data_IF_747851681146
#
_entry.id   IF_747851681146
#
_cell.length_a   1.000
_cell.length_b   1.000
_cell.length_c   1.000
_cell.angle_alpha   90.00
_cell.angle_beta   90.00
_cell.angle_gamma   90.00
#
_symmetry.space_group_name_H-M   'P 1'
#
loop_
_entity.id
_entity.type
_entity.pdbx_description
1 polymer ?
#
# COMPACT_ATOMS: atom_id res chain seq x y z
N UNK A 1 46.76 17.49 -28.18
CA UNK A 1 45.49 16.21 -27.43
C UNK A 1 44.51 15.86 -28.16
N UNK A 2 43.85 14.54 -28.69
CA UNK A 2 42.50 14.39 -29.11
C UNK A 2 41.57 15.10 -28.56
N UNK A 3 40.51 15.37 -29.58
CA UNK A 3 39.51 15.86 -28.96
C UNK A 3 38.61 14.98 -28.43
N UNK A 4 39.02 13.33 -28.57
CA UNK A 4 38.13 12.31 -27.55
C UNK A 4 38.46 12.43 -26.38
N UNK A 5 40.04 12.88 -25.60
CA UNK A 5 40.20 12.93 -24.58
C UNK A 5 40.21 14.00 -23.52
N UNK A 6 39.46 15.03 -23.94
CA UNK A 6 38.73 16.04 -23.60
C UNK A 6 37.55 16.50 -23.32
N UNK A 7 36.70 15.34 -23.82
CA UNK A 7 34.91 15.09 -23.95
C UNK A 7 35.27 14.06 -23.02
N UNK A 8 35.99 12.95 -22.71
CA UNK A 8 35.93 11.84 -22.09
C UNK A 8 36.59 12.65 -20.36
N UNK A 9 37.09 13.48 -20.17
CA UNK A 9 37.11 13.97 -18.69
C UNK A 9 36.61 15.36 -18.50
N UNK A 10 35.77 15.43 -19.48
CA UNK A 10 34.40 16.52 -19.11
C UNK A 10 33.17 15.48 -18.82
N UNK A 11 33.08 14.32 -19.31
CA UNK A 11 32.09 13.42 -19.12
C UNK A 11 32.37 13.07 -17.45
N UNK A 12 33.81 12.19 -17.25
CA UNK A 12 34.24 11.99 -15.72
C UNK A 12 33.69 13.03 -14.89
N UNK A 13 33.87 14.16 -15.26
CA UNK A 13 34.08 15.61 -13.92
C UNK A 13 32.54 15.34 -13.92
N UNK A 14 31.56 15.50 -14.96
CA UNK A 14 30.43 15.46 -14.59
C UNK A 14 29.79 14.09 -13.46
N UNK A 15 30.04 13.03 -14.05
CA UNK A 15 29.68 11.56 -13.42
C UNK A 15 30.00 11.67 -12.06
N UNK A 16 31.75 12.82 -11.43
CA UNK A 16 31.74 12.71 -10.38
C UNK A 16 31.42 13.74 -9.25
N UNK A 17 30.97 14.86 -10.20
CA UNK A 17 30.15 15.89 -9.56
C UNK A 17 28.44 15.37 -8.96
N UNK A 18 28.06 14.78 -10.04
CA UNK A 18 26.77 14.21 -9.98
C UNK A 18 26.88 12.99 -8.92
N UNK A 19 27.54 12.30 -8.77
CA UNK A 19 28.12 11.15 -7.68
C UNK A 19 28.57 12.40 -5.87
N UNK A 20 29.25 13.18 -6.41
CA UNK A 20 29.47 13.93 -5.18
C UNK A 20 28.35 14.41 -4.43
N UNK A 21 27.07 15.03 -5.67
CA UNK A 21 25.95 15.86 -5.47
C UNK A 21 24.64 14.82 -4.71
N UNK A 22 24.92 13.78 -5.11
CA UNK A 22 24.09 12.38 -4.97
C UNK A 22 25.16 12.04 -3.43
N UNK A 23 26.62 11.90 -2.79
CA UNK A 23 26.80 11.96 -1.36
C UNK A 23 26.22 12.92 -0.52
N UNK A 24 25.83 14.44 -0.86
CA UNK A 24 25.64 15.30 -0.42
C UNK A 24 24.29 15.48 0.25
N UNK A 25 23.53 14.90 -0.66
CA UNK A 25 22.21 14.01 0.11
C UNK A 25 21.90 13.08 0.62
N UNK A 26 22.54 12.43 0.71
CA UNK A 26 22.21 10.76 1.45
C UNK A 26 23.48 10.28 2.31
N UNK A 27 23.29 10.68 3.77
CA UNK A 27 23.86 10.12 5.11
C UNK A 27 23.76 9.56 5.44
N UNK A 28 24.67 7.70 5.41
CA UNK A 28 24.69 6.60 6.17
C UNK A 28 24.70 6.92 7.55
N UNK A 29 23.55 6.99 8.18
CA UNK A 29 23.60 7.00 9.91
C UNK A 29 23.79 5.68 10.60
N UNK A 30 24.85 5.17 11.40
CA UNK A 30 24.69 4.20 12.39
C UNK A 30 23.97 4.63 13.64
N UNK A 31 23.02 3.63 14.01
CA UNK A 31 22.22 3.76 14.93
C UNK A 31 22.78 2.79 16.04
N UNK A 32 24.01 3.75 16.78
CA UNK A 32 24.53 3.06 18.50
C UNK A 32 24.43 4.12 18.98
N UNK A 33 23.26 4.42 19.82
CA UNK A 33 23.70 5.28 21.40
C UNK A 33 24.61 5.13 22.26
N UNK A 34 25.41 3.69 22.38
CA UNK A 34 26.06 2.60 23.35
C UNK A 34 27.07 2.28 22.77
N UNK A 35 28.38 1.96 23.14
CA UNK A 35 29.68 1.20 23.00
C UNK A 35 28.82 -0.14 21.83
N UNK A 36 29.78 -0.42 20.76
CA UNK A 36 29.33 -2.01 20.33
C UNK A 36 29.82 -3.00 21.18
N UNK A 37 28.24 -3.36 21.88
CA UNK A 37 28.73 -5.09 22.36
C UNK A 37 28.82 -6.16 21.51
N UNK A 38 29.61 -6.80 21.70
CA UNK A 38 30.27 -7.73 21.04
C UNK A 38 29.01 -9.40 20.95
N UNK A 39 28.43 -8.96 21.94
CA UNK A 39 27.63 -10.36 22.19
C UNK A 39 25.86 -10.04 21.26
N UNK A 40 25.73 -8.50 20.48
CA UNK A 40 24.61 -7.98 20.08
C UNK A 40 24.53 -8.20 18.56
N UNK A 41 23.84 -8.31 17.83
CA UNK A 41 24.06 -8.16 16.22
C UNK A 41 24.40 -6.74 15.80
N UNK A 42 24.76 -6.92 15.00
CA UNK A 42 25.80 -5.22 14.17
C UNK A 42 24.45 -3.94 14.09
N UNK A 43 24.92 -2.99 14.24
CA UNK A 43 23.54 -2.28 14.68
C UNK A 43 22.78 -2.08 12.77
N UNK A 44 21.46 -2.04 12.72
CA UNK A 44 21.14 -1.46 11.71
C UNK A 44 21.60 -0.48 10.65
N UNK A 45 22.06 -0.27 9.86
CA UNK A 45 22.62 0.50 9.61
C UNK A 45 21.34 1.28 8.34
N UNK A 46 20.65 2.88 8.68
CA UNK A 46 19.93 3.57 8.27
C UNK A 46 20.04 4.62 7.05
N UNK A 47 19.84 4.25 6.00
CA UNK A 47 20.42 5.57 5.08
C UNK A 47 19.46 6.74 5.18
N UNK A 48 19.97 7.93 5.38
CA UNK A 48 18.84 9.26 5.72
C UNK A 48 19.14 9.77 4.43
N UNK A 49 18.13 10.23 4.21
CA UNK A 49 18.05 11.12 2.60
C UNK A 49 16.89 12.42 2.89
N UNK A 50 17.80 13.31 2.20
CA UNK A 50 16.92 14.73 2.76
C UNK A 50 16.43 14.94 1.32
N UNK A 51 15.52 15.30 0.84
CA UNK A 51 15.27 15.49 -0.70
C UNK A 51 14.26 16.92 -0.54
N UNK A 52 14.30 17.41 -1.36
CA UNK A 52 13.93 18.72 -2.16
C UNK A 52 12.85 18.77 -2.65
N UNK A 53 11.61 19.75 -2.20
CA UNK A 53 10.34 19.56 -2.98
C UNK A 53 10.74 20.33 -4.01
N UNK A 54 10.60 19.96 -5.64
CA UNK A 54 10.14 20.22 -6.65
C UNK A 54 9.18 19.92 -7.86
N UNK A 55 8.23 20.63 -7.93
CA UNK A 55 6.73 19.83 -8.66
C UNK A 55 7.54 19.43 -9.85
N UNK A 56 6.58 18.33 -10.28
CA UNK A 56 6.87 17.25 -11.29
C UNK A 56 6.13 16.55 -12.17
N UNK A 57 5.69 16.99 -13.08
CA UNK A 57 3.97 16.84 -13.90
C UNK A 57 4.27 15.67 -14.76
N UNK A 58 4.23 14.63 -14.34
CA UNK A 58 4.87 12.78 -14.97
C UNK A 58 3.53 12.61 -15.81
N UNK A 59 2.84 13.40 -16.27
CA UNK A 59 1.58 13.38 -16.72
C UNK A 59 0.80 14.64 -16.94
N UNK A 60 0.92 15.47 -17.97
CA UNK A 60 0.45 17.53 -17.81
C UNK A 60 -0.68 17.08 -17.99
N UNK A 61 -1.41 16.17 -18.95
CA UNK A 61 -2.89 15.93 -18.96
C UNK A 61 -3.99 15.50 -17.93
N UNK A 62 -3.26 15.41 -16.81
CA UNK A 62 -4.42 15.03 -15.83
C UNK A 62 -4.59 16.74 -15.16
N UNK A 63 -4.47 17.91 -15.66
CA UNK A 63 -4.17 19.43 -14.67
C UNK A 63 -5.37 19.41 -15.70
N UNK A 64 -5.76 19.18 -17.02
CA UNK A 64 -6.66 19.96 -17.79
C UNK A 64 -7.86 18.82 -18.12
N UNK A 65 -7.57 16.99 -18.29
CA UNK A 65 -8.36 16.28 -18.61
C UNK A 65 -8.86 15.10 -17.34
N UNK A 66 -8.43 15.58 -15.75
CA UNK A 66 -8.42 14.81 -15.11
C UNK A 66 -7.73 12.97 -15.28
N UNK A 67 -8.23 12.97 -14.87
CA UNK A 67 -7.79 11.23 -13.88
C UNK A 67 -7.89 10.23 -15.25
N UNK A 68 -8.11 10.79 -16.88
CA UNK A 68 -8.27 9.65 -17.86
C UNK A 68 -6.93 9.01 -18.49
N UNK A 69 -7.10 7.86 -18.38
CA UNK A 69 -6.27 6.96 -18.56
C UNK A 69 -5.31 7.26 -19.90
N UNK A 70 -3.87 7.53 -19.50
CA UNK A 70 -2.88 8.16 -20.55
C UNK A 70 -2.82 7.16 -21.80
N UNK A 71 -2.22 8.12 -23.21
CA UNK A 71 -2.18 7.82 -24.04
C UNK A 71 -0.35 7.09 -24.22
N UNK A 72 -0.56 5.99 -24.70
CA UNK A 72 1.07 5.32 -25.44
C UNK A 72 2.32 6.75 -25.45
N UNK A 73 1.81 8.00 -25.80
CA UNK A 73 2.92 8.66 -26.26
C UNK A 73 3.25 9.51 -24.35
N UNK A 74 2.15 10.06 -23.79
CA UNK A 74 1.78 9.71 -22.57
C UNK A 74 2.97 9.25 -21.35
N UNK A 75 2.52 8.07 -22.01
CA UNK A 75 3.24 6.73 -20.73
C UNK A 75 4.83 6.71 -20.99
N UNK A 76 5.08 7.39 -22.13
CA UNK A 76 6.08 7.08 -22.71
C UNK A 76 7.30 8.59 -22.16
N UNK A 77 6.39 9.75 -22.52
CA UNK A 77 7.04 10.71 -21.57
C UNK A 77 7.28 10.75 -20.17
N UNK A 78 6.25 10.66 -19.52
CA UNK A 78 6.02 10.03 -18.20
C UNK A 78 7.20 9.31 -17.52
N UNK A 79 7.88 8.43 -18.49
CA UNK A 79 9.05 7.28 -18.33
C UNK A 79 10.36 7.89 -18.77
N UNK A 80 10.17 8.76 -19.35
CA UNK A 80 11.33 9.88 -20.10
C UNK A 80 11.81 10.32 -18.50
N UNK A 81 11.01 11.18 -18.27
CA UNK A 81 10.86 11.60 -16.64
C UNK A 81 11.51 11.24 -15.53
N UNK A 82 10.98 9.65 -15.08
CA UNK A 82 11.30 9.04 -14.27
C UNK A 82 12.38 8.32 -14.21
N UNK A 83 12.98 8.37 -15.46
CA UNK A 83 14.06 7.72 -15.63
C UNK A 83 15.52 8.48 -14.80
N UNK A 84 15.66 10.05 -14.85
CA UNK A 84 16.22 11.02 -14.07
C UNK A 84 16.01 11.21 -12.18
N UNK A 85 14.96 9.88 -11.98
CA UNK A 85 14.61 10.07 -10.79
C UNK A 85 15.67 9.37 -9.86
N UNK A 86 15.76 9.71 -8.75
CA UNK A 86 16.79 8.92 -7.63
C UNK A 86 16.19 7.32 -7.13
N UNK A 87 16.68 6.14 -7.63
CA UNK A 87 15.96 4.62 -7.09
C UNK A 87 16.64 4.11 -5.72
N UNK A 88 15.89 3.54 -4.58
CA UNK A 88 16.37 3.27 -3.43
C UNK A 88 16.35 1.79 -3.83
N UNK A 89 17.19 1.01 -3.68
CA UNK A 89 17.17 -0.15 -3.90
C UNK A 89 17.55 -1.50 -2.85
N UNK A 90 18.32 -0.88 -1.75
CA UNK A 90 18.61 -2.01 -0.44
C UNK A 90 18.42 -1.01 1.10
N UNK A 91 18.60 -2.16 2.27
CA UNK A 91 18.40 -1.91 2.94
C UNK A 91 17.50 -0.78 3.99
N UNK A 92 17.60 -0.29 5.01
CA UNK A 92 16.12 0.70 5.40
C UNK A 92 16.89 1.85 4.97
N UNK A 93 16.12 3.02 4.72
CA UNK A 93 16.05 4.59 4.33
C UNK A 93 14.77 5.10 5.06
N UNK A 94 15.15 5.91 5.54
CA UNK A 94 14.24 7.68 5.83
C UNK A 94 14.54 8.59 5.15
N UNK A 95 13.43 9.32 4.21
CA UNK A 95 14.10 10.15 3.96
C UNK A 95 12.60 11.45 4.26
N UNK A 96 13.46 12.52 3.86
CA UNK A 96 12.93 13.74 4.97
C UNK A 96 13.17 14.69 3.78
N UNK A 97 11.77 15.70 4.05
CA UNK A 97 11.69 17.20 3.38
C UNK A 97 11.89 18.17 3.85
N UNK A 98 13.34 18.60 3.22
CA UNK A 98 14.14 19.78 2.92
C UNK A 98 12.76 20.62 3.56
N UNK A 99 12.47 21.71 2.65
CA UNK A 99 11.57 22.58 3.00
C UNK A 99 10.47 22.67 4.13
N UNK A 100 9.85 21.16 4.70
CA UNK A 100 8.99 21.20 5.63
C UNK A 100 9.51 20.67 7.02
N UNK A 101 10.61 21.40 7.45
CA UNK A 101 11.66 20.95 8.93
C UNK A 101 12.03 19.63 9.09
N UNK A 102 12.31 19.41 8.14
CA UNK A 102 12.76 17.36 7.45
C UNK A 102 11.68 16.71 8.24
N UNK A 103 10.19 16.52 7.89
CA UNK A 103 9.49 15.84 8.18
C UNK A 103 9.68 14.67 7.34
N UNK A 104 9.08 13.67 8.27
CA UNK A 104 9.58 12.46 7.22
C UNK A 104 7.84 12.25 6.14
N UNK A 105 8.90 11.91 4.86
CA UNK A 105 8.28 11.65 3.50
C UNK A 105 8.07 10.16 3.56
N UNK A 106 8.79 9.28 3.70
CA UNK A 106 8.49 7.83 3.64
C UNK A 106 9.74 7.17 4.53
N UNK A 107 9.42 6.16 5.04
CA UNK A 107 10.50 4.80 5.43
C UNK A 107 10.61 4.05 4.49
N UNK A 108 11.24 3.36 4.20
CA UNK A 108 11.70 2.29 3.02
C UNK A 108 11.55 1.28 3.76
N UNK A 109 12.28 -0.43 3.59
CA UNK A 109 12.61 -1.43 3.87
C UNK A 109 12.62 -2.31 2.55
N UNK A 110 14.06 -2.67 2.20
CA UNK A 110 14.33 -3.51 1.54
C UNK A 110 14.58 -4.90 2.18
N UNK A 111 13.75 -6.26 1.30
CA UNK A 111 14.49 -7.45 2.03
C UNK A 111 14.73 -8.39 0.94
N UNK A 112 15.67 -8.58 0.23
CA UNK A 112 16.12 -9.91 -0.71
C UNK A 112 15.48 -11.09 -0.32
N UNK A 113 15.28 -11.78 -1.62
CA UNK A 113 14.07 -13.11 -1.39
C UNK A 113 15.25 -14.15 -0.78
N UNK A 114 16.69 -14.30 -0.90
CA UNK A 114 17.85 -14.43 -0.28
C UNK A 114 17.53 -14.69 1.01
N UNK A 115 17.73 -13.68 1.93
CA UNK A 115 18.13 -13.10 3.11
C UNK A 115 16.42 -13.26 3.89
N UNK A 116 15.57 -13.79 3.31
CA UNK A 116 14.49 -14.25 4.20
C UNK A 116 14.31 -15.36 4.45
N UNK A 117 14.18 -15.19 5.89
CA UNK A 117 14.19 -16.51 6.71
C UNK A 117 12.93 -17.32 6.54
N UNK A 118 13.24 -19.06 6.73
CA UNK A 118 11.77 -19.40 6.66
C UNK A 118 10.52 -19.05 7.26
N UNK A 119 10.72 -18.44 8.27
CA UNK A 119 9.04 -18.22 8.82
C UNK A 119 8.90 -16.86 8.63
N UNK A 120 9.62 -15.82 7.96
CA UNK A 120 9.09 -14.58 7.21
C UNK A 120 8.65 -15.30 5.56
N UNK A 121 9.09 -15.91 4.67
CA UNK A 121 8.56 -16.63 3.88
C UNK A 121 7.17 -17.47 4.31
N UNK A 122 6.94 -18.44 4.76
CA UNK A 122 5.82 -18.40 5.67
C UNK A 122 5.00 -18.05 5.62
N UNK A 123 5.26 -16.79 6.32
CA UNK A 123 4.03 -15.73 6.43
C UNK A 123 3.74 -14.85 5.50
N UNK A 124 4.62 -13.91 4.61
CA UNK A 124 4.29 -13.98 3.28
C UNK A 124 3.72 -14.66 2.47
N UNK A 125 4.17 -15.96 2.84
CA UNK A 125 2.82 -17.08 1.88
C UNK A 125 1.04 -16.63 2.43
N UNK A 126 1.32 -16.47 3.60
CA UNK A 126 0.40 -16.87 4.40
C UNK A 126 -1.05 -15.64 4.19
N UNK A 127 -0.24 -14.00 3.83
CA UNK A 127 -0.80 -13.30 3.43
C UNK A 127 -0.74 -13.03 1.85
N UNK A 128 -0.24 -13.55 0.83
CA UNK A 128 0.01 -13.57 -0.53
C UNK A 128 -1.46 -14.40 -1.04
N UNK A 129 -1.44 -15.71 -0.38
CA UNK A 129 -2.51 -16.87 -1.03
C UNK A 129 -3.68 -16.25 -0.19
N UNK A 130 -3.64 -15.77 0.96
CA UNK A 130 -5.48 -15.44 1.67
C UNK A 130 -5.87 -14.32 0.59
N UNK A 131 -4.84 -13.18 -0.19
CA UNK A 131 -5.28 -11.88 -0.60
C UNK A 131 -5.28 -12.46 -2.02
N UNK A 132 -4.68 -13.85 -2.60
CA UNK A 132 -4.77 -14.50 -3.74
C UNK A 132 -6.25 -15.08 -4.15
N UNK A 133 -6.62 -16.13 -2.83
CA UNK A 133 -8.03 -16.90 -2.78
C UNK A 133 -9.37 -15.56 -2.45
N UNK A 134 -9.09 -14.22 -1.28
CA UNK A 134 -9.91 -13.11 -1.72
C UNK A 134 -10.42 -12.86 -3.21
N UNK A 135 -9.69 -12.74 -4.06
CA UNK A 135 -10.26 -12.32 -5.02
C UNK A 135 -11.83 -12.83 -5.74
N UNK A 136 -11.59 -14.78 -5.51
CA UNK A 136 -12.53 -15.45 -5.77
C UNK A 136 -14.27 -14.37 -5.18
N UNK A 137 -13.76 -13.89 -4.09
CA UNK A 137 -15.24 -13.11 -3.00
C UNK A 137 -15.17 -11.92 -3.02
N UNK A 138 -14.25 -11.24 -3.49
CA UNK A 138 -14.32 -9.24 -3.89
C UNK A 138 -14.62 -9.06 -5.08
N UNK A 139 -14.93 -7.88 -5.22
CA UNK A 139 -15.29 -7.10 -6.85
C UNK A 139 -13.68 -6.80 -7.17
N UNK A 140 -13.20 -6.55 -8.26
CA UNK A 140 -12.00 -5.70 -9.01
C UNK A 140 -12.64 -4.15 -8.98
N UNK A 141 -12.01 -3.61 -8.36
CA UNK A 141 -11.82 -2.06 -8.26
C UNK A 141 -12.01 -1.47 -10.22
N UNK A 142 -12.37 -0.96 -10.64
CA UNK A 142 -12.05 -0.72 -11.78
C UNK A 142 -12.92 0.79 -11.94
N UNK A 143 -11.75 1.91 -12.02
CA UNK A 143 -11.93 3.28 -11.68
C UNK A 143 -10.77 4.18 -12.25
N UNK A 144 -11.51 4.78 -13.77
CA UNK A 144 -10.17 5.54 -14.16
C UNK A 144 -9.45 6.50 -13.02
N UNK A 145 -9.98 7.29 -12.16
CA UNK A 145 -8.77 7.95 -10.61
C UNK A 145 -8.30 7.11 -10.04
N UNK A 146 -8.55 5.78 -10.46
CA UNK A 146 -8.25 4.47 -8.93
C UNK A 146 -6.73 3.71 -9.64
N UNK A 147 -7.33 3.15 -11.22
CA UNK A 147 -6.29 2.40 -12.14
C UNK A 147 -6.43 2.60 -13.78
N UNK A 148 -5.30 2.80 -14.10
CA UNK A 148 -5.39 2.96 -15.45
C UNK A 148 -4.80 1.73 -15.80
N UNK A 149 -4.01 0.80 -15.23
CA UNK A 149 -3.90 -0.59 -15.63
C UNK A 149 -3.59 -1.51 -14.14
N UNK A 150 -3.38 -2.58 -15.09
CA UNK A 150 -4.03 -4.06 -14.18
C UNK A 150 -5.01 -4.45 -13.13
N UNK A 151 -4.87 -4.91 -11.87
CA UNK A 151 -6.36 -5.04 -11.59
C UNK A 151 -5.92 -4.72 -9.56
N UNK A 152 -7.29 -3.58 -9.28
CA UNK A 152 -7.17 -3.65 -7.77
C UNK A 152 -8.57 -4.26 -7.48
N UNK A 153 -8.64 -4.65 -6.01
CA UNK A 153 -9.37 -5.38 -4.91
C UNK A 153 -9.49 -4.50 -3.65
N UNK A 154 -10.27 -4.45 -2.88
CA UNK A 154 -10.54 -3.94 -1.37
C UNK A 154 -10.91 -5.29 -0.80
N UNK A 155 -10.52 -5.55 0.49
CA UNK A 155 -10.69 -6.52 1.95
C UNK A 155 -11.24 -5.52 3.05
N UNK A 156 -12.30 -6.22 3.18
CA UNK A 156 -12.56 -5.55 4.60
C UNK A 156 -13.64 -4.65 4.99
N UNK A 157 -13.12 -4.13 5.87
CA UNK A 157 -15.19 -3.02 6.06
C UNK A 157 -15.00 -1.46 5.56
N UNK A 158 -16.27 -1.29 5.22
CA UNK A 158 -16.54 -0.38 4.14
C UNK A 158 -17.21 0.52 4.53
N UNK A 159 -17.79 1.42 4.36
CA UNK A 159 -19.24 2.28 4.22
C UNK A 159 -20.52 1.86 2.93
N UNK A 160 -21.13 1.44 3.25
CA UNK A 160 -22.36 1.35 2.72
C UNK A 160 -23.40 1.99 1.92
N UNK A 161 -23.63 1.98 0.68
CA UNK A 161 -24.66 2.80 -0.01
C UNK A 161 -25.91 2.46 -0.32
N UNK A 162 -26.28 1.02 -0.04
CA UNK A 162 -28.03 0.10 -0.41
C UNK A 162 -28.11 1.29 0.62
N UNK A 163 -30.19 0.94 0.29
CA UNK A 163 -30.58 1.74 1.10
C UNK A 163 -30.86 1.53 2.76
N UNK A 164 -30.43 0.44 3.32
CA UNK A 164 -31.00 -0.03 4.31
C UNK A 164 -29.23 -0.50 5.54
N UNK A 165 -28.08 -0.44 4.26
CA UNK A 165 -27.14 -0.90 5.37
C UNK A 165 -26.35 0.33 5.39
N UNK A 166 -25.90 0.63 6.87
CA UNK A 166 -24.78 1.45 7.45
C UNK A 166 -23.66 1.66 6.67
N UNK A 167 -23.07 0.22 7.21
CA UNK A 167 -22.02 -0.30 7.19
C UNK A 167 -21.40 -1.44 6.81
N UNK A 168 -20.59 -2.37 5.71
CA UNK A 168 -20.50 -3.77 5.52
C UNK A 168 -18.95 -3.81 4.49
N UNK A 169 -19.06 -5.36 4.52
CA UNK A 169 -17.95 -5.74 3.74
C UNK A 169 -17.44 -5.51 2.35
N UNK A 170 -16.39 -4.97 1.98
CA UNK A 170 -16.02 -5.58 0.09
C UNK A 170 -16.58 -7.05 0.08
N UNK A 171 -17.09 -6.89 -0.83
CA UNK A 171 -18.19 -8.60 -1.35
C UNK A 171 -17.93 -8.53 -2.62
N UNK A 172 -18.70 -9.55 -3.37
CA UNK A 172 -18.85 -10.34 -4.19
C UNK A 172 -20.51 -11.29 -3.72
N UNK A 173 -21.37 -10.98 -3.73
CA UNK A 173 -23.00 -11.50 -2.98
C UNK A 173 -22.38 -12.99 -3.83
N UNK A 174 -22.82 -12.83 -4.98
CA UNK A 174 -23.01 -14.15 -6.10
C UNK A 174 -21.91 -15.28 -5.77
N UNK A 175 -20.45 -14.87 -5.50
CA UNK A 175 -19.81 -15.98 -5.30
C UNK A 175 -19.83 -16.26 -4.14
N UNK A 176 -20.01 -15.70 -3.23
CA UNK A 176 -19.89 -16.15 -1.63
C UNK A 176 -21.46 -16.94 -1.49
N UNK A 177 -22.35 -16.72 -1.86
CA UNK A 177 -23.37 -17.25 -1.82
C UNK A 177 -23.26 -19.06 -2.53
N UNK A 178 -22.46 -19.34 -3.85
CA UNK A 178 -22.44 -19.94 -4.55
C UNK A 178 -21.31 -21.11 -3.70
N UNK A 179 -20.80 -20.41 -2.47
CA UNK A 179 -19.22 -20.74 -1.99
C UNK A 179 -19.36 -20.58 -0.67
N UNK A 180 -20.20 -20.75 0.28
CA UNK A 180 -20.20 -20.60 1.43
C UNK A 180 -19.44 -20.98 2.60
N UNK A 181 -19.33 -22.55 2.46
CA UNK A 181 -18.41 -23.07 3.48
C UNK A 181 -16.79 -22.54 2.85
N UNK A 182 -16.67 -22.43 1.84
CA UNK A 182 -15.47 -21.95 1.48
C UNK A 182 -14.93 -20.36 1.93
N UNK A 183 -16.09 -19.37 1.88
CA UNK A 183 -15.95 -18.02 2.03
C UNK A 183 -16.15 -18.19 3.40
N UNK A 184 -16.85 -19.29 4.31
CA UNK A 184 -17.09 -18.57 5.58
C UNK A 184 -14.97 -19.23 6.28
N UNK A 185 -14.93 -20.55 5.21
CA UNK A 185 -13.15 -21.10 6.40
C UNK A 185 -12.25 -20.21 6.13
N UNK A 186 -12.34 -19.38 4.71
CA UNK A 186 -11.34 -18.58 4.70
C UNK A 186 -11.32 -16.80 5.28
N UNK A 187 -12.21 -16.42 5.56
CA UNK A 187 -12.74 -15.67 6.80
C UNK A 187 -12.11 -15.86 7.82
N UNK A 188 -12.77 -16.66 8.66
CA UNK A 188 -11.92 -17.58 9.64
C UNK A 188 -10.82 -17.84 9.82
N UNK A 189 -10.17 -17.59 8.63
CA UNK A 189 -8.21 -17.51 8.51
C UNK A 189 -7.85 -16.15 8.71
N UNK A 190 -8.71 -15.19 8.21
CA UNK A 190 -7.84 -13.72 8.32
C UNK A 190 -7.24 -13.17 9.30
N UNK A 191 -7.66 -13.13 10.77
CA UNK A 191 -6.85 -12.58 11.91
C UNK A 191 -5.26 -13.21 11.60
N UNK A 192 -4.64 -14.31 10.85
CA UNK A 192 -3.51 -14.66 11.15
C UNK A 192 -2.68 -13.99 9.98
N UNK A 193 -3.29 -13.39 8.41
CA UNK A 193 -2.60 -12.02 7.77
C UNK A 193 -2.67 -11.06 8.66
N UNK A 194 -3.87 -10.57 9.12
CA UNK A 194 -3.59 -9.09 9.80
C UNK A 194 -2.88 -9.08 10.81
N UNK A 195 -2.57 -10.32 11.80
CA UNK A 195 -1.03 -10.48 13.12
C UNK A 195 0.02 -10.28 12.36
N UNK A 196 0.01 -10.85 11.01
CA UNK A 196 1.24 -10.60 10.43
C UNK A 196 1.43 -9.25 9.51
N UNK A 197 0.62 -8.34 9.21
CA UNK A 197 0.79 -7.60 8.33
C UNK A 197 1.12 -6.34 9.34
N UNK A 198 0.05 -6.31 10.74
CA UNK A 198 0.03 -5.45 11.90
C UNK A 198 1.77 -5.55 12.57
N UNK A 199 2.43 -6.54 12.66
CA UNK A 199 3.52 -6.96 13.32
C UNK A 199 4.83 -6.27 12.06
N UNK A 200 4.52 -6.33 10.74
CA UNK A 200 5.08 -6.08 9.84
C UNK A 200 5.26 -4.27 10.02
N UNK A 201 4.05 -3.98 10.07
CA UNK A 201 4.16 -2.38 9.87
C UNK A 201 4.38 -1.34 11.31
N UNK A 202 3.93 -1.97 12.53
CA UNK A 202 4.53 -2.14 13.72
C UNK A 202 6.00 -1.74 14.03
N UNK A 203 6.91 -2.53 13.24
CA UNK A 203 8.08 -2.78 12.98
C UNK A 203 8.51 -2.27 12.48
N UNK A 204 8.33 -1.15 11.40
CA UNK A 204 8.62 -0.75 10.91
C UNK A 204 8.58 0.33 11.43
N UNK A 205 7.45 1.50 11.47
CA UNK A 205 7.22 2.35 12.10
C UNK A 205 6.27 2.10 13.43
N UNK A 206 6.84 1.64 14.58
CA UNK A 206 5.85 2.05 15.66
C UNK A 206 4.95 3.29 15.95
N UNK A 207 5.52 4.33 15.84
CA UNK A 207 4.28 5.23 16.21
C UNK A 207 3.06 5.44 15.19
N UNK A 208 3.30 5.21 13.79
CA UNK A 208 2.60 5.51 13.12
C UNK A 208 1.45 4.19 12.92
N UNK A 209 2.06 2.63 13.34
CA UNK A 209 1.08 1.67 13.36
C UNK A 209 0.38 2.11 15.10
N UNK A 210 0.78 2.82 16.26
CA UNK A 210 -0.37 3.38 17.14
C UNK A 210 -1.11 4.16 16.77
N UNK A 211 -0.96 5.43 15.91
CA UNK A 211 -1.76 6.12 15.95
C UNK A 211 -2.61 5.99 15.01
N UNK A 212 -2.59 4.56 13.74
CA UNK A 212 -3.85 4.15 13.38
C UNK A 212 -4.57 3.44 14.11
N UNK A 213 -4.16 2.60 14.82
CA UNK A 213 -4.56 2.03 16.00
C UNK A 213 -5.82 3.04 16.97
N UNK A 214 -5.16 4.09 17.29
CA UNK A 214 -6.09 5.17 18.01
C UNK A 214 -6.92 5.81 17.38
N UNK A 215 -6.82 5.79 16.22
CA UNK A 215 -7.85 6.37 15.01
C UNK A 215 -9.10 5.33 15.13
N UNK A 216 -8.39 3.82 15.29
CA UNK A 216 -9.92 3.05 14.88
C UNK A 216 -10.45 2.55 16.17
N UNK A 217 -9.73 2.84 17.88
CA UNK A 217 -10.46 3.02 18.69
C UNK A 217 -11.81 4.32 18.89
N UNK A 218 -10.51 5.05 18.59
CA UNK A 218 -11.78 6.31 19.10
C UNK A 218 -12.94 6.82 18.11
N UNK A 219 -12.74 5.82 17.12
CA UNK A 219 -13.67 6.14 15.93
C UNK A 219 -14.77 4.60 15.94
N UNK A 220 -14.64 3.60 16.97
CA UNK A 220 -15.32 2.46 16.90
C UNK A 220 -14.65 1.29 15.25
N UNK A 221 -13.79 1.54 14.65
CA UNK A 221 -13.59 1.08 13.23
C UNK A 221 -13.21 -0.32 13.62
N UNK A 222 -13.88 -1.53 13.03
CA UNK A 222 -13.21 -2.83 13.23
C UNK A 222 -12.54 -3.18 12.15
N UNK A 223 -11.27 -3.84 12.65
CA UNK A 223 -10.35 -4.49 12.09
C UNK A 223 -10.61 -5.09 10.80
N UNK A 224 -9.86 -4.95 9.43
CA UNK A 224 -10.62 -6.01 8.74
C UNK A 224 -10.88 -7.51 8.45
N UNK A 225 -10.27 -8.28 9.58
CA UNK A 225 -10.39 -9.31 10.19
C UNK A 225 -11.32 -9.71 10.76
N UNK A 226 -12.22 -8.64 11.36
CA UNK A 226 -12.73 -8.55 12.36
C UNK A 226 -14.19 -9.51 11.68
N UNK A 227 -15.47 -10.48 11.98
CA UNK A 227 -16.12 -10.97 11.20
C UNK A 227 -17.07 -10.19 11.70
N UNK A 228 -17.43 -9.50 12.80
CA UNK A 228 -18.21 -8.64 13.63
C UNK A 228 -18.09 -7.41 13.38
N UNK A 229 -18.87 -6.31 13.12
CA UNK A 229 -18.01 -4.96 13.45
C UNK A 229 -17.71 -4.62 14.94
N UNK A 230 -18.62 -5.33 16.07
CA UNK A 230 -17.95 -4.98 17.47
C UNK A 230 -17.23 -5.66 18.23
N UNK A 231 -16.46 -6.46 17.54
CA UNK A 231 -15.81 -7.45 18.08
C UNK A 231 -13.78 -6.73 18.00
N UNK A 232 -13.67 -6.46 19.54
CA UNK A 232 -12.37 -5.98 20.03
C UNK A 232 -11.37 -6.27 18.96
N UNK A 233 -10.36 -4.81 19.06
CA UNK A 233 -9.68 -4.72 18.45
C UNK A 233 -8.48 -5.44 19.01
N UNK A 234 -7.42 -6.53 18.04
CA UNK A 234 -6.08 -7.39 19.08
C UNK A 234 -5.37 -6.23 18.65
N UNK A 235 -4.26 -6.72 19.11
CA UNK A 235 -2.80 -5.95 20.08
C UNK A 235 -2.29 -5.80 18.17
N UNK A 236 -2.46 -6.80 16.69
CA UNK A 236 -2.09 -5.94 15.66
C UNK A 236 -2.74 -5.60 14.39
N UNK A 237 -4.25 -5.07 15.23
CA UNK A 237 -5.23 -4.71 14.40
C UNK A 237 -4.93 -2.78 14.02
N UNK A 238 -4.94 -2.81 13.11
CA UNK A 238 -4.28 -1.33 12.59
C UNK A 238 -4.74 -0.76 11.70
N UNK A 239 -5.97 -1.53 10.26
CA UNK A 239 -6.15 -1.01 9.65
C UNK A 239 -8.27 -1.49 9.03
N UNK A 240 -9.46 -1.18 8.88
CA UNK A 240 -10.56 -1.63 8.61
C UNK A 240 -10.59 -2.25 7.11
N UNK A 241 -9.70 -1.59 6.59
CA UNK A 241 -9.72 -2.58 5.36
C UNK A 241 -8.32 -2.61 4.78
N UNK A 242 -7.79 -3.10 4.04
CA UNK A 242 -6.72 -3.29 2.70
C UNK A 242 -6.97 -3.18 1.92
N UNK A 243 -5.93 -2.84 0.56
CA UNK A 243 -6.25 -2.49 -0.57
C UNK A 243 -4.91 -3.68 -1.34
N UNK A 244 -5.23 -4.34 -2.27
CA UNK A 244 -4.40 -5.13 -3.04
C UNK A 244 -4.40 -5.25 -4.56
N UNK A 245 -3.50 -5.02 -4.92
CA UNK A 245 -3.15 -4.84 -6.77
C UNK A 245 -2.29 -5.91 -7.22
N UNK A 246 -2.38 -6.41 -8.69
CA UNK A 246 -1.99 -7.42 -9.54
C UNK A 246 -1.54 -7.23 -10.60
N UNK A 247 -0.99 -7.43 -11.72
CA UNK A 247 -1.11 -7.87 -13.07
C UNK A 247 -0.91 -6.51 -13.48
N UNK A 248 0.68 -5.86 -13.00
CA UNK A 248 1.06 -4.71 -13.99
C UNK A 248 0.16 -3.54 -13.14
N UNK A 249 -0.32 -3.33 -12.12
CA UNK A 249 -0.92 -2.42 -11.72
C UNK A 249 -0.26 -0.93 -12.02
N UNK A 250 -0.65 0.47 -12.42
CA UNK A 250 -0.57 1.65 -12.22
C UNK A 250 -1.48 2.41 -12.60
N UNK A 251 -1.18 3.81 -11.85
CA UNK A 251 -2.26 4.69 -11.41
C UNK A 251 -2.00 5.89 -11.77
N UNK A 252 -2.83 7.44 -11.67
CA UNK A 252 -2.46 8.02 -12.08
C UNK A 252 -1.38 9.24 -10.58
N UNK A 253 -0.46 10.07 -10.51
CA UNK A 253 0.10 10.79 -8.87
C UNK A 253 -1.26 11.12 -8.39
N UNK A 254 -1.15 10.82 -7.47
CA UNK A 254 -2.68 11.36 -6.51
C UNK A 254 -1.63 11.66 -4.90
N UNK A 255 -2.71 12.40 -4.22
CA UNK A 255 -2.94 11.92 -2.63
C UNK A 255 -3.34 11.27 -2.24
N UNK A 256 -3.90 11.11 -1.02
CA UNK A 256 -4.75 9.84 -0.47
C UNK A 256 -5.33 11.27 0.68
N UNK A 257 -6.28 11.87 0.05
CA UNK A 257 -6.67 13.19 0.70
C UNK A 257 -7.64 12.64 1.57
N UNK A 258 -8.54 11.91 1.33
CA UNK A 258 -9.78 11.14 2.26
C UNK A 258 -9.58 9.76 3.06
N UNK A 259 -8.25 10.14 3.37
CA UNK A 259 -7.64 8.98 4.38
C UNK A 259 -7.95 9.88 5.48
N UNK A 260 -8.03 9.22 6.76
CA UNK A 260 -7.49 9.91 8.13
C UNK A 260 -6.40 9.69 8.94
N UNK A 261 -5.30 8.79 8.57
CA UNK A 261 -4.20 8.64 8.69
C UNK A 261 -3.20 9.71 8.23
N UNK A 262 -2.12 10.13 8.55
CA UNK A 262 -1.03 10.35 8.21
C UNK A 262 -0.13 9.85 7.22
N UNK A 263 0.33 8.32 7.84
CA UNK A 263 0.99 7.51 7.57
C UNK A 263 0.07 6.02 7.12
N UNK A 264 0.28 6.08 5.78
CA UNK A 264 -0.13 4.79 5.47
C UNK A 264 1.23 3.74 5.11
N UNK A 265 0.58 2.17 5.37
CA UNK A 265 1.71 1.30 5.36
C UNK A 265 1.21 0.27 3.33
N UNK A 266 2.35 -0.28 3.39
CA UNK A 266 2.27 -0.60 2.11
C UNK A 266 3.30 -1.63 2.08
N UNK A 267 3.09 -3.00 0.83
CA UNK A 267 4.41 -3.99 1.21
C UNK A 267 4.49 -4.68 -0.79
N UNK A 268 5.04 -4.42 -1.12
CA UNK A 268 5.49 -5.20 -2.30
C UNK A 268 6.12 -6.00 -2.56
N UNK A 269 5.32 -7.36 -3.18
CA UNK A 269 6.04 -8.48 -3.20
C UNK A 269 5.90 -9.38 -4.78
N UNK A 270 6.93 -9.89 -4.80
CA UNK A 270 6.87 -11.14 -6.17
C UNK A 270 6.08 -12.31 -5.85
N UNK A 271 5.03 -12.56 -6.93
CA UNK A 271 4.59 -13.54 -6.61
C UNK A 271 3.87 -14.23 -7.89
N UNK A 272 3.38 -15.56 -7.88
CA UNK A 272 3.15 -16.35 -8.78
C UNK A 272 1.53 -16.01 -9.01
N UNK A 273 1.35 -15.58 -10.48
CA UNK A 273 -0.20 -15.12 -10.90
C UNK A 273 -0.91 -16.52 -10.59
N UNK A 274 -0.84 -17.65 -10.79
CA UNK A 274 -1.82 -18.77 -10.84
C UNK A 274 -2.47 -19.24 -9.10
N UNK A 275 -1.83 -18.90 -8.12
CA UNK A 275 -1.94 -19.12 -6.80
C UNK A 275 -1.17 -18.14 -6.07
N UNK A 276 -0.93 -16.82 -5.96
CA UNK A 276 -0.49 -16.14 -5.44
C UNK A 276 0.49 -16.62 -4.00
N UNK A 277 1.84 -17.11 -4.56
CA UNK A 277 2.90 -17.95 -3.98
C UNK A 277 3.70 -16.92 -3.84
N UNK A 278 4.76 -16.65 -2.98
CA UNK A 278 5.73 -16.01 -3.10
C UNK A 278 6.77 -16.56 -4.42
N UNK A 279 7.64 -15.54 -5.00
CA UNK A 279 8.29 -16.26 -5.86
C UNK A 279 9.37 -16.81 -5.03
N UNK A 280 10.27 -18.05 -5.65
CA UNK A 280 11.34 -18.06 -5.20
C UNK A 280 13.00 -18.26 -5.70
N UNK A 281 13.94 -17.47 -5.04
CA UNK A 281 15.33 -17.69 -5.44
C UNK A 281 15.65 -17.73 -7.04
N UNK A 282 14.76 -19.34 -6.91
CA UNK A 282 15.12 -20.26 -8.01
C UNK A 282 14.31 -19.71 -9.15
N UNK A 283 13.48 -18.95 -8.74
CA UNK A 283 12.43 -18.95 -9.73
C UNK A 283 12.98 -17.74 -10.88
N UNK A 284 12.20 -17.59 -12.76
CA UNK A 284 12.55 -16.51 -12.91
C UNK A 284 12.11 -15.41 -13.80
N UNK A 285 12.24 -14.38 -11.92
CA UNK A 285 10.95 -13.80 -11.76
C UNK A 285 12.01 -12.81 -12.25
N UNK A 286 11.22 -11.64 -13.83
CA UNK A 286 11.64 -10.97 -14.23
C UNK A 286 10.96 -9.69 -14.82
N UNK A 287 10.73 -8.84 -14.37
CA UNK A 287 9.47 -7.77 -14.55
C UNK A 287 10.46 -6.34 -15.10
N UNK A 288 9.79 -5.49 -16.05
CA UNK A 288 10.48 -4.34 -16.14
C UNK A 288 9.28 -3.53 -15.68
N UNK A 289 9.88 -2.02 -15.93
CA UNK A 289 8.68 -0.71 -15.29
C UNK A 289 8.62 -1.09 -13.43
N UNK A 290 7.08 -0.44 -13.81
CA UNK A 290 6.26 -0.82 -12.16
C UNK A 290 6.84 0.17 -11.09
N UNK A 291 8.02 1.01 -11.59
CA UNK A 291 8.23 1.59 -10.04
C UNK A 291 7.28 2.59 -9.24
N UNK A 292 7.28 2.58 -7.85
CA UNK A 292 6.65 3.32 -6.93
C UNK A 292 7.24 4.84 -6.54
N UNK A 293 7.05 5.82 -7.77
CA UNK A 293 7.58 6.52 -7.44
C UNK A 293 6.86 8.23 -6.59
N UNK A 294 7.34 8.88 -6.35
CA UNK A 294 7.25 10.55 -5.02
C UNK A 294 7.79 11.16 -6.50
N UNK A 295 6.86 12.09 -7.26
CA UNK A 295 7.65 12.81 -8.70
C UNK A 295 7.63 13.90 -8.14
N UNK A 296 7.58 14.75 -7.02
CA UNK A 296 7.86 16.11 -6.30
C UNK A 296 8.81 16.15 -5.67
N UNK A 297 9.50 14.96 -5.43
CA UNK A 297 11.00 14.77 -4.81
C UNK A 297 12.14 13.80 -5.44
N UNK A 298 11.38 13.48 -6.75
CA UNK A 298 12.40 12.80 -7.55
C UNK A 298 13.26 11.87 -7.18
N UNK A 299 12.22 11.14 -6.23
CA UNK A 299 12.79 9.46 -6.06
C UNK A 299 11.66 8.53 -6.15
N UNK A 300 12.24 7.67 -6.31
CA UNK A 300 11.10 5.91 -6.03
C UNK A 300 12.50 4.50 -5.38
N UNK A 301 11.52 3.50 -5.91
CA UNK A 301 11.40 2.10 -5.96
C UNK A 301 11.56 1.19 -7.76
N UNK A 302 12.70 1.25 -7.71
CA UNK A 302 12.68 0.62 -9.68
C UNK A 302 12.54 -1.14 -9.40
N UNK A 303 11.46 -1.03 -9.25
CA UNK A 303 10.64 -2.73 -9.46
C UNK A 303 11.45 -3.76 -10.33
N UNK A 304 11.83 -3.40 -11.30
CA UNK A 304 13.18 -3.88 -12.71
C UNK A 304 14.02 -4.68 -11.58
N UNK A 305 14.59 -3.47 -10.67
CA UNK A 305 16.08 -3.80 -10.24
C UNK A 305 15.71 -4.71 -8.85
N UNK A 306 14.67 -4.53 -7.88
CA UNK A 306 14.17 -5.32 -7.10
C UNK A 306 13.54 -6.46 -6.95
N UNK A 307 14.56 -7.76 -6.88
CA UNK A 307 13.84 -8.97 -6.91
C UNK A 307 13.46 -9.52 -5.50
N UNK A 308 13.37 -8.67 -4.18
CA UNK A 308 13.41 -8.81 -3.03
C UNK A 308 11.60 -8.35 -2.60
N UNK A 309 11.64 -8.57 -1.22
CA UNK A 309 10.27 -7.64 -0.61
C UNK A 309 10.26 -6.36 -0.19
N UNK A 310 9.17 -5.37 -0.42
CA UNK A 310 9.57 -3.86 -0.33
C UNK A 310 8.80 -3.51 0.89
N UNK A 311 8.86 -3.40 2.32
CA UNK A 311 7.96 -2.53 3.06
C UNK A 311 8.18 -0.91 3.05
N UNK A 312 6.98 -0.63 3.17
CA UNK A 312 6.58 1.07 2.60
C UNK A 312 5.72 1.72 3.73
N UNK A 313 6.38 2.70 4.58
CA UNK A 313 5.01 3.54 5.40
C UNK A 313 5.73 5.07 5.38
N UNK A 314 4.33 5.77 4.18
CA UNK A 314 4.72 7.28 4.28
C UNK A 314 3.31 7.84 4.42
N UNK A 315 3.89 9.41 3.96
CA UNK A 315 2.87 10.42 4.11
C UNK A 315 1.84 10.44 2.91
N UNK A 316 1.05 9.04 2.63
CA UNK A 316 0.55 9.42 1.90
C UNK A 316 -0.89 10.34 1.69
N UNK A 317 -1.12 11.25 2.57
CA UNK A 317 -2.28 12.79 2.64
C UNK A 317 -1.27 13.46 1.95
N UNK A 318 0.29 13.86 2.37
CA UNK A 318 0.58 15.15 2.15
C UNK A 318 1.38 14.76 0.70
N UNK A 319 2.08 14.00 0.41
CA UNK A 319 3.46 13.71 -0.45
C UNK A 319 2.43 13.17 -1.57
N UNK A 320 2.54 13.47 -2.70
CA UNK A 320 2.37 12.80 -3.95
C UNK A 320 3.13 11.70 -4.57
N UNK A 321 2.28 10.58 -5.21
CA UNK A 321 2.74 9.52 -5.47
C UNK A 321 1.75 8.51 -6.29
N UNK A 322 2.90 7.79 -7.01
CA UNK A 322 1.78 6.77 -8.12
C UNK A 322 2.89 5.54 -8.13
N UNK A 323 2.13 4.63 -8.47
CA UNK A 323 3.09 3.30 -9.70
C UNK A 323 3.14 3.88 -10.94
N UNK A 324 4.01 3.11 -11.55
CA UNK A 324 4.20 3.38 -13.22
C UNK A 324 4.34 2.07 -13.56
N UNK A 325 4.03 2.15 -15.06
CA UNK A 325 3.37 0.88 -15.78
C UNK A 325 4.42 -0.33 -15.98
N UNK A 326 4.01 -1.52 -15.51
CA UNK A 326 5.22 -2.72 -15.71
C UNK A 326 4.84 -3.76 -16.70
N UNK A 327 5.83 -4.42 -17.19
CA UNK A 327 5.47 -5.26 -17.94
C UNK A 327 6.11 -6.43 -17.04
N UNK A 328 5.02 -7.35 -17.27
CA UNK A 328 5.17 -8.57 -16.21
C UNK A 328 5.00 -10.00 -17.28
N UNK A 329 5.91 -11.46 -16.76
CA UNK A 329 5.66 -12.46 -17.39
C UNK A 329 3.77 -12.81 -17.09
N UNK A 330 3.61 -13.77 -18.12
CA UNK A 330 2.33 -14.50 -17.30
C UNK A 330 1.94 -15.65 -16.31
N UNK A 331 3.41 -15.63 -15.59
CA UNK A 331 3.52 -16.87 -14.57
C UNK A 331 3.94 -16.22 -12.78
N UNK A 332 4.20 -14.62 -13.57
CA UNK A 332 4.59 -14.05 -11.96
C UNK A 332 4.56 -12.46 -12.33
N UNK A 333 3.33 -11.91 -10.77
CA UNK A 333 3.38 -10.03 -10.81
C UNK A 333 4.01 -9.97 -9.30
N UNK A 334 3.61 -8.91 -9.37
CA UNK A 334 4.05 -8.01 -8.07
C UNK A 334 2.64 -7.23 -7.62
N UNK A 335 2.58 -8.31 -6.43
CA UNK A 335 1.70 -8.06 -5.30
C UNK A 335 1.78 -6.75 -4.87
N UNK A 336 0.79 -5.71 -4.88
CA UNK A 336 1.52 -4.53 -3.60
C UNK A 336 -0.07 -4.75 -2.76
N UNK A 337 0.43 -4.21 -1.77
CA UNK A 337 -1.17 -3.86 -1.00
C UNK A 337 -0.88 -2.48 0.03
N UNK A 338 -2.16 -2.20 0.23
CA UNK A 338 -1.89 -0.60 1.54
C UNK A 338 -2.76 -1.07 2.60
N UNK A 339 -2.12 -0.74 3.86
CA UNK A 339 -3.44 -0.53 5.18
C UNK A 339 -3.87 1.11 5.46
N UNK A 340 -4.76 1.04 5.11
CA UNK A 340 -5.21 2.79 5.41
C UNK A 340 -6.30 3.03 6.36
N UNK A 341 -6.46 3.80 6.69
CA UNK A 341 -7.82 4.12 7.75
C UNK A 341 -8.65 5.71 6.78
N UNK A 342 -9.99 5.08 6.05
CA UNK A 342 -10.30 6.00 5.39
C UNK A 342 -11.17 6.99 6.17
N UNK A 343 -11.48 8.00 5.85
CA UNK A 343 -12.46 9.34 6.42
C UNK A 343 -13.93 8.58 6.37
N UNK A 344 -14.07 8.05 5.43
CA UNK A 344 -15.75 8.10 5.31
C UNK A 344 -15.88 6.75 6.03
N UNK A 345 -15.25 5.92 5.83
CA UNK A 345 -15.88 4.29 7.32
C UNK A 345 -15.65 5.11 8.70
N UNK A 346 -14.38 5.51 8.68
CA UNK A 346 -14.26 6.15 10.15
C UNK A 346 -15.03 6.92 10.64
N UNK A 347 -15.99 7.91 10.21
CA UNK A 347 -17.07 8.70 10.52
C UNK A 347 -18.20 7.80 10.30
N UNK A 348 -18.60 6.73 9.71
CA UNK A 348 -19.61 5.56 9.58
C UNK A 348 -19.69 4.82 10.70
N UNK A 349 -18.55 4.47 11.39
CA UNK A 349 -18.45 3.78 12.61
C UNK A 349 -18.35 4.13 13.70
N UNK A 350 -17.89 5.93 13.86
CA UNK A 350 -18.32 6.70 14.72
C UNK A 350 -19.74 7.10 15.07
N UNK A 351 -20.42 7.70 13.88
CA UNK A 351 -21.94 7.78 13.97
C UNK A 351 -22.67 6.57 14.37
N UNK A 352 -22.24 5.63 13.78
CA UNK A 352 -22.94 4.42 14.38
C UNK A 352 -22.86 3.88 15.87
N UNK A 353 -21.89 3.79 16.22
CA UNK A 353 -21.27 4.03 17.42
C UNK A 353 -22.22 4.98 18.60
N UNK A 354 -22.37 6.10 18.19
CA UNK A 354 -22.79 7.43 19.05
C UNK A 354 -24.18 8.06 18.90
N UNK A 355 -24.96 6.61 17.97
CA UNK A 355 -26.53 6.95 17.27
C UNK A 355 -26.59 8.41 16.16
N UNK A 356 -25.39 9.06 15.53
CA UNK A 356 -25.58 10.30 15.00
C UNK A 356 -25.93 9.53 13.47
N UNK A 357 -25.25 8.52 13.43
CA UNK A 357 -25.67 7.47 12.03
C UNK A 357 -27.21 7.50 11.65
N UNK A 358 -28.12 7.68 12.42
CA UNK A 358 -29.82 7.99 12.28
C UNK A 358 -30.33 9.29 12.19
N UNK A 359 -29.38 10.58 12.79
CA UNK A 359 -29.69 11.78 12.24
C UNK A 359 -29.23 12.13 10.72
N UNK A 360 -28.79 11.48 10.25
CA UNK A 360 -27.96 11.62 8.16
C UNK A 360 -29.40 11.32 7.30
N UNK A 361 -29.41 12.89 6.49
CA UNK A 361 -30.54 12.87 5.57
C UNK A 361 -30.58 11.47 5.14
N UNK A 362 -30.21 10.63 4.60
CA UNK A 362 -30.17 9.38 4.36
C UNK A 362 -30.73 8.57 5.33
N UNK A 363 -31.39 8.33 6.50
CA UNK A 363 -31.45 7.64 7.50
C UNK A 363 -32.89 7.85 8.32
N UNK A 364 -32.19 9.71 8.51
CA UNK A 364 -33.78 10.02 9.76
C UNK A 364 -34.56 9.45 9.25
N UNK A 365 -35.47 9.45 8.18
CA UNK A 365 -36.94 8.64 7.57
C UNK A 365 -37.02 7.17 7.46
N UNK A 366 -36.30 6.60 8.04
CA UNK A 366 -36.01 5.25 8.31
C UNK A 366 -36.41 4.70 9.83
N UNK A 367 -36.97 3.52 9.94
CA UNK A 367 -37.01 3.00 11.29
C UNK A 367 -35.68 2.05 11.38
N UNK A 368 -35.31 2.47 12.98
CA UNK A 368 -33.84 2.05 13.16
C UNK A 368 -33.39 0.77 12.94
N UNK A 369 -34.89 -0.10 13.21
CA UNK A 369 -34.96 -1.46 13.26
C UNK A 369 -34.84 -2.23 12.06
N UNK A 370 -34.80 -1.31 10.75
CA UNK A 370 -34.95 -1.79 9.43
C UNK A 370 -33.35 -1.16 8.91
N UNK A 371 -32.70 -0.63 9.81
CA UNK A 371 -30.73 -0.16 9.25
C UNK A 371 -30.14 -1.25 10.29
N UNK A 372 -28.83 -2.03 9.16
CA UNK A 372 -27.71 -3.13 9.97
C UNK A 372 -26.94 -2.35 9.32
N UNK A 373 -25.83 -3.19 10.16
CA UNK A 373 -24.45 -3.34 9.63
C UNK A 373 -24.18 -4.88 8.86
N UNK A 374 -23.68 -4.94 7.79
CA UNK A 374 -23.72 -5.86 7.01
C UNK A 374 -22.35 -6.77 6.81
N UNK A 375 -22.23 -7.49 7.92
CA UNK A 375 -20.82 -8.11 8.42
C UNK A 375 -21.04 -9.40 7.56
N UNK A 376 -19.86 -10.31 8.34
CA UNK A 376 -19.90 -12.29 8.10
C UNK A 376 -21.42 -12.70 8.06
N UNK A 377 -22.36 -12.81 9.00
CA UNK A 377 -23.36 -13.36 9.06
C UNK A 377 -24.33 -13.28 7.88
N UNK A 378 -24.23 -11.68 7.64
CA UNK A 378 -24.70 -11.55 6.47
C UNK A 378 -24.41 -11.75 5.40
N UNK A 379 -23.06 -12.11 4.99
CA UNK A 379 -22.73 -12.58 3.66
C UNK A 379 -23.18 -13.92 3.56
N UNK A 380 -22.91 -14.50 4.54
CA UNK A 380 -23.55 -15.92 5.00
C UNK A 380 -25.01 -16.25 4.55
N UNK A 381 -25.91 -15.25 4.93
CA UNK A 381 -27.25 -15.51 5.13
C UNK A 381 -27.97 -13.78 5.23
N UNK A 382 -27.93 -13.97 3.66
CA UNK A 382 -28.31 -12.14 3.37
C UNK A 382 -29.89 -12.49 3.53
N UNK A 383 -31.04 -13.16 3.03
CA UNK A 383 -32.07 -13.26 3.23
C UNK A 383 -32.99 -13.34 4.63
N UNK A 384 -32.16 -13.53 5.75
CA UNK A 384 -32.28 -13.24 6.98
C UNK A 384 -32.68 -11.74 7.64
N UNK A 385 -32.44 -10.84 6.63
CA UNK A 385 -31.91 -9.60 6.39
C UNK A 385 -32.65 -8.74 5.19
N UNK A 386 -33.72 -9.49 4.57
CA UNK A 386 -34.11 -9.23 3.70
C UNK A 386 -35.63 -9.10 4.35
N UNK A 387 -36.12 -7.45 4.79
CA UNK A 387 -37.67 -7.42 4.63
C UNK A 387 -38.24 -6.70 3.39
N UNK A 388 -39.34 -7.60 2.76
CA UNK A 388 -40.55 -6.49 1.80
C UNK A 388 -40.49 -5.55 1.86
#
# INVERSE_FOLDING_TARGET
MSSNRKEYLKQRKRDNRNERRSNDRTSELRLSGHDPDPLLPPPERIVWSIQKYKPCELFPHQILEGDRKPTPAELEHAQSIAKTFFYFGHGKVVVLDEDNKNEIIVIIEFTPLEELSPQQTRDLNIVTTFLHKCKRFVNSISSAPRCWGGKMWAFGWRKCMDAFKLAGLYLKSAKIQAAKADYDSHMRSSPRPSKILGKMFKNLANVAFEQNRDLMKANSIPAFASLHHQDPLGEFDCSPNLTFTTGGFYNPPHKDDEDLQDFAFALFLPTKTADGTLVKPSDNYNITGGAFVFPDYGFGINFSEQKGIVKLVWASRRVRHCTLPAVESSSHTRMALSLQVNKKTANTFRDIENGDIFKRPKNINKKKEDLYVAGHNYCLNPTSYARS
#
